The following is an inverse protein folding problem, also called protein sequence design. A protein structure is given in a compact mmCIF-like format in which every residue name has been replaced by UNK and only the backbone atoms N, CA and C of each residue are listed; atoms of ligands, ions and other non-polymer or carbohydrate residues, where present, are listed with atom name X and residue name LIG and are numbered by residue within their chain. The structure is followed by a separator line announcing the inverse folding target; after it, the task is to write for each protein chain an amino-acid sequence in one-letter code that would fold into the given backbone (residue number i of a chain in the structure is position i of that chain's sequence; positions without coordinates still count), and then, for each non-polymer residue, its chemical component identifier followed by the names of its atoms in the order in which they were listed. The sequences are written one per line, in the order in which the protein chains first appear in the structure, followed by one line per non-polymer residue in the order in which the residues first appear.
data_IF_375589439688
#
_entry.id   IF_375589439688
#
_cell.length_a   1.000
_cell.length_b   1.000
_cell.length_c   1.000
_cell.angle_alpha   90.00
_cell.angle_beta   90.00
_cell.angle_gamma   90.00
#
_symmetry.space_group_name_H-M   'P 1'
#
loop_
_entity.id
_entity.type
_entity.pdbx_description
1 polymer ?
#
# COMPACT_ATOMS: atom_id res chain seq x y z
N UNK A 1 -16.66 12.28 -5.89
CA UNK A 1 -15.60 13.32 -4.82
C UNK A 1 -15.15 12.21 -4.00
N UNK A 2 -13.47 12.51 -4.03
CA UNK A 2 -12.88 12.04 -2.44
C UNK A 2 -12.83 12.54 -1.45
N UNK A 3 -13.76 11.92 -1.15
CA UNK A 3 -13.94 12.25 0.71
C UNK A 3 -12.46 12.71 1.54
N UNK A 4 -12.44 13.75 2.18
CA UNK A 4 -11.53 14.67 2.83
C UNK A 4 -11.10 13.33 3.97
N UNK A 5 -10.25 13.10 4.38
CA UNK A 5 -9.63 12.11 5.87
C UNK A 5 -10.52 12.78 6.80
N UNK A 6 -11.27 11.52 7.74
CA UNK A 6 -11.39 12.05 8.90
C UNK A 6 -9.94 11.75 10.00
N UNK A 7 -9.43 12.67 10.47
CA UNK A 7 -8.16 12.33 11.50
C UNK A 7 -8.35 12.07 13.12
N UNK A 8 -9.57 11.49 13.47
CA UNK A 8 -10.20 11.65 14.68
C UNK A 8 -9.56 10.48 15.55
N UNK A 9 -9.15 10.44 16.48
CA UNK A 9 -8.03 9.50 17.26
C UNK A 9 -7.14 8.37 16.56
N UNK A 10 -6.81 8.95 15.43
CA UNK A 10 -5.61 8.83 14.49
C UNK A 10 -4.05 8.81 15.74
N UNK A 11 -3.23 7.82 15.38
CA UNK A 11 -1.66 8.51 16.12
C UNK A 11 -0.62 8.87 15.56
N UNK A 12 -0.21 9.75 15.44
CA UNK A 12 1.16 10.30 14.53
C UNK A 12 2.34 10.26 15.58
N UNK A 13 3.40 9.30 15.01
CA UNK A 13 4.80 9.54 15.55
C UNK A 13 5.31 10.47 14.80
N UNK A 14 5.92 11.61 15.90
CA UNK A 14 6.68 12.70 15.52
C UNK A 14 8.64 12.29 15.44
N UNK A 15 8.95 11.62 14.23
CA UNK A 15 10.63 11.86 14.61
C UNK A 15 11.37 12.69 14.20
N UNK A 16 11.79 13.92 15.36
CA UNK A 16 12.15 15.16 15.78
C UNK A 16 12.66 15.05 17.03
N UNK A 17 13.60 16.34 16.91
CA UNK A 17 14.26 16.94 18.13
C UNK A 17 13.21 17.73 18.91
N UNK A 18 12.90 17.71 19.77
CA UNK A 18 11.91 18.91 20.50
C UNK A 18 12.25 20.14 20.03
N UNK A 19 11.91 20.79 19.58
CA UNK A 19 11.63 22.41 19.11
C UNK A 19 11.00 23.03 19.17
N UNK A 20 10.48 24.74 18.54
CA UNK A 20 9.44 25.27 18.47
C UNK A 20 8.57 24.82 17.23
N UNK A 21 9.23 24.03 16.30
CA UNK A 21 8.69 23.82 14.84
C UNK A 21 7.63 22.48 15.50
N UNK A 22 8.40 21.62 16.37
CA UNK A 22 7.55 20.56 16.79
C UNK A 22 6.53 20.86 17.88
N UNK A 23 6.77 22.04 18.59
CA UNK A 23 5.41 22.23 19.41
C UNK A 23 4.72 22.84 18.66
N UNK A 24 4.61 23.46 17.48
CA UNK A 24 3.30 24.10 16.57
C UNK A 24 2.74 23.11 15.82
N UNK A 25 3.72 21.84 15.77
CA UNK A 25 2.90 20.50 14.90
C UNK A 25 2.05 19.52 15.96
N UNK A 26 2.80 19.85 16.88
CA UNK A 26 1.29 18.98 18.04
C UNK A 26 0.28 19.90 17.81
N UNK A 27 0.59 21.21 18.37
CA UNK A 27 -0.83 21.94 19.06
C UNK A 27 -1.53 21.66 17.25
N UNK A 28 -1.27 21.77 16.10
CA UNK A 28 -2.11 21.79 15.19
C UNK A 28 -2.82 20.33 15.10
N UNK A 29 -1.67 19.35 14.96
CA UNK A 29 -2.44 17.73 15.05
C UNK A 29 -3.56 17.21 16.11
N UNK A 30 -3.40 18.21 17.25
CA UNK A 30 -4.17 17.72 18.45
C UNK A 30 -5.67 18.66 17.95
N UNK A 31 -5.65 19.84 17.59
CA UNK A 31 -6.68 20.42 16.75
C UNK A 31 -7.40 19.82 15.58
N UNK A 32 -7.05 18.49 15.28
CA UNK A 32 -7.43 17.76 13.98
C UNK A 32 -7.65 16.32 14.64
N UNK A 33 -7.89 16.23 16.05
CA UNK A 33 -8.04 15.26 16.94
C UNK A 33 -6.86 13.72 16.65
N UNK A 34 -5.59 14.48 16.59
CA UNK A 34 -4.57 13.39 16.40
C UNK A 34 -4.07 13.13 17.51
N UNK A 35 -3.92 12.21 17.83
CA UNK A 35 -2.42 11.85 19.40
C UNK A 35 -1.52 11.96 18.87
N UNK A 36 -0.42 12.22 19.45
CA UNK A 36 0.91 12.45 19.06
C UNK A 36 1.58 11.84 19.91
N UNK A 37 2.98 11.22 19.57
CA UNK A 37 4.35 11.14 20.36
C UNK A 37 5.52 11.33 19.82
N UNK A 38 5.98 12.15 20.31
CA UNK A 38 7.32 12.47 19.86
C UNK A 38 8.88 11.80 20.27
N UNK A 39 9.60 11.52 19.55
CA UNK A 39 11.12 10.86 19.75
C UNK A 39 11.87 10.79 18.57
N UNK A 40 12.94 10.53 18.91
CA UNK A 40 14.55 10.89 18.12
C UNK A 40 15.15 9.30 18.27
N UNK A 41 14.29 8.34 17.45
CA UNK A 41 14.86 7.10 18.33
C UNK A 41 14.31 6.64 16.50
N UNK A 42 14.51 5.39 16.22
CA UNK A 42 14.34 4.43 15.27
C UNK A 42 13.08 4.06 15.67
N UNK A 43 12.09 3.85 14.47
CA UNK A 43 10.98 3.47 14.37
C UNK A 43 10.46 2.30 14.85
N UNK A 44 9.95 1.72 15.78
CA UNK A 44 9.76 0.13 15.66
C UNK A 44 8.60 -0.58 14.79
N UNK A 45 9.29 -1.49 13.96
CA UNK A 45 8.14 -2.14 13.07
C UNK A 45 7.27 -2.97 14.14
N UNK A 46 6.91 -2.97 15.48
CA UNK A 46 6.31 -3.34 16.05
C UNK A 46 4.98 -2.63 16.68
N UNK A 47 4.66 -1.70 16.39
CA UNK A 47 4.05 -0.21 16.52
C UNK A 47 3.64 0.76 15.51
N UNK A 48 3.11 0.57 14.79
CA UNK A 48 3.08 1.28 13.51
C UNK A 48 2.05 2.13 14.22
N UNK A 49 2.15 3.51 13.85
CA UNK A 49 1.27 4.95 13.90
C UNK A 49 0.51 4.51 12.82
N UNK A 50 -0.64 5.49 13.06
CA UNK A 50 -1.34 5.71 11.76
C UNK A 50 -1.03 6.40 10.57
N UNK A 51 -0.13 7.43 11.09
CA UNK A 51 0.71 8.74 10.38
C UNK A 51 2.51 9.16 11.06
N UNK A 52 3.65 8.72 9.91
CA UNK A 52 4.81 9.33 10.38
C UNK A 52 4.94 10.56 10.19
N UNK A 53 5.59 11.76 10.69
CA UNK A 53 6.17 12.93 10.48
C UNK A 53 7.73 13.01 10.59
N UNK A 54 8.72 12.97 9.91
CA UNK A 54 10.56 12.79 9.92
C UNK A 54 10.86 14.12 9.75
N UNK A 55 12.02 14.18 10.78
CA UNK A 55 13.02 15.06 10.11
C UNK A 55 14.04 14.66 8.99
N UNK A 56 13.35 15.36 7.35
CA UNK A 56 14.63 14.66 6.45
C UNK A 56 15.71 15.55 6.46
N UNK A 57 16.03 16.61 7.51
CA UNK A 57 17.22 17.66 7.06
C UNK A 57 18.19 16.96 8.12
N UNK A 58 17.42 16.17 9.05
CA UNK A 58 18.31 15.45 10.16
C UNK A 58 18.39 14.10 10.00
N UNK A 59 17.25 13.64 9.24
CA UNK A 59 17.20 11.72 9.11
C UNK A 59 18.46 11.05 8.26
N UNK A 60 18.70 9.88 9.34
CA UNK A 60 19.46 8.96 8.41
C UNK A 60 18.99 7.62 8.20
N UNK A 61 19.54 6.72 7.36
CA UNK A 61 19.13 4.92 6.89
C UNK A 61 18.99 4.24 8.30
N UNK A 62 17.58 3.82 8.30
CA UNK A 62 16.99 2.62 9.62
C UNK A 62 16.51 3.80 10.96
N UNK A 63 16.28 5.02 10.50
CA UNK A 63 15.10 5.87 11.45
C UNK A 63 13.55 5.21 11.27
N UNK A 64 13.66 4.80 9.69
CA UNK A 64 12.15 4.29 9.43
C UNK A 64 12.25 2.58 9.54
N UNK A 65 11.81 1.75 9.65
CA UNK A 65 11.48 0.49 9.61
C UNK A 65 11.43 -0.44 8.27
N UNK A 66 11.71 0.68 7.10
CA UNK A 66 11.45 0.08 5.57
C UNK A 66 12.29 1.29 4.49
N UNK A 67 12.04 0.43 4.09
CA UNK A 67 13.50 0.92 3.17
C UNK A 67 12.94 0.96 1.32
N UNK A 68 11.90 0.85 1.19
CA UNK A 68 11.72 1.24 -0.11
C UNK A 68 10.19 2.31 0.31
N UNK A 69 9.50 2.72 -1.34
CA UNK A 69 8.10 3.01 -1.43
C UNK A 69 7.87 2.75 -0.79
N UNK A 70 7.19 1.52 -0.55
CA UNK A 70 6.29 0.44 0.27
C UNK A 70 6.26 0.66 1.77
N UNK A 71 5.93 2.34 2.11
CA UNK A 71 6.13 2.52 3.48
C UNK A 71 4.56 1.87 4.09
N UNK A 72 4.83 1.43 5.40
CA UNK A 72 3.97 0.88 5.92
C UNK A 72 2.48 1.49 6.41
N UNK A 73 2.59 3.02 6.73
CA UNK A 73 1.83 4.05 7.04
C UNK A 73 1.90 5.31 6.03
N UNK A 74 1.07 6.35 5.94
CA UNK A 74 1.69 7.70 5.57
C UNK A 74 2.60 8.45 5.80
N UNK A 75 4.05 9.16 5.14
CA UNK A 75 4.53 9.77 5.92
C UNK A 75 4.43 10.94 5.08
N UNK A 76 4.65 11.86 6.29
CA UNK A 76 5.29 13.60 6.04
C UNK A 76 6.54 13.96 6.44
N UNK A 77 7.70 14.69 5.70
CA UNK A 77 8.89 14.95 5.85
C UNK A 77 8.63 16.56 6.19
N UNK A 78 9.61 16.87 7.28
CA UNK A 78 9.41 18.27 7.63
C UNK A 78 10.83 18.35 6.65
N UNK A 79 11.08 19.55 6.21
CA UNK A 79 12.07 20.33 5.87
C UNK A 79 12.20 21.95 5.56
N UNK A 80 13.74 21.64 6.24
CA UNK A 80 14.49 23.51 6.33
C UNK A 80 15.16 23.86 4.65
N UNK A 81 15.96 23.06 4.07
CA UNK A 81 16.60 23.16 3.78
C UNK A 81 16.21 22.63 2.38
N UNK A 82 16.32 23.05 1.21
CA UNK A 82 15.85 22.41 0.05
C UNK A 82 17.08 21.69 -0.88
N UNK A 83 17.46 21.41 -0.21
CA UNK A 83 19.25 20.60 -0.72
C UNK A 83 18.70 19.05 -1.36
N UNK A 84 18.68 18.90 -2.73
CA UNK A 84 18.35 17.60 -3.21
C UNK A 84 18.59 16.69 -2.65
N UNK A 85 19.53 16.46 -1.93
CA UNK A 85 19.64 15.00 -1.38
C UNK A 85 18.42 14.65 -0.12
N UNK A 86 17.96 15.80 0.36
CA UNK A 86 17.02 15.76 1.63
C UNK A 86 16.04 15.42 1.12
N UNK A 87 15.90 16.06 -0.17
CA UNK A 87 14.18 15.86 -0.87
C UNK A 87 14.19 13.86 -0.97
N UNK A 88 15.61 13.86 -2.13
CA UNK A 88 15.80 12.25 -2.34
C UNK A 88 15.56 11.33 -1.24
N UNK A 89 16.10 11.73 -0.10
CA UNK A 89 16.25 10.71 1.09
C UNK A 89 14.93 10.91 1.70
N UNK A 90 13.94 11.77 1.73
CA UNK A 90 12.51 12.18 2.25
C UNK A 90 11.76 11.11 1.13
N UNK A 91 11.92 11.41 -0.21
CA UNK A 91 11.17 10.06 -0.92
C UNK A 91 11.38 8.78 -1.00
N UNK A 92 12.53 8.53 -0.60
CA UNK A 92 13.20 7.23 -0.82
C UNK A 92 12.59 6.54 0.96
N UNK A 93 12.05 7.57 1.92
CA UNK A 93 11.26 7.15 2.86
C UNK A 93 10.00 6.96 2.71
N UNK A 94 9.23 7.38 1.58
CA UNK A 94 7.97 6.88 0.89
C UNK A 94 7.22 7.92 1.36
N UNK A 95 7.53 9.26 2.00
CA UNK A 95 6.99 10.68 1.82
C UNK A 95 5.96 11.23 0.97
N UNK A 96 4.93 11.10 1.32
CA UNK A 96 3.37 11.71 0.43
C UNK A 96 3.41 12.91 0.08
N UNK A 97 4.18 14.00 1.08
CA UNK A 97 4.16 15.25 1.17
C UNK A 97 5.34 15.68 2.10
N UNK A 98 5.90 16.84 1.82
CA UNK A 98 6.76 17.86 2.94
C UNK A 98 6.05 19.29 2.80
N UNK A 99 6.61 18.83 4.52
CA UNK A 99 6.23 20.48 5.36
C UNK A 99 7.67 21.04 5.14
N UNK A 100 7.46 22.44 4.79
CA UNK A 100 8.92 23.37 5.07
C UNK A 100 8.77 24.24 6.55
N UNK A 101 9.86 24.10 7.03
CA UNK A 101 10.41 24.23 8.34
C UNK A 101 11.23 25.92 8.00
N UNK A 102 10.36 27.48 8.69
CA UNK A 102 9.20 26.83 9.67
C UNK A 102 7.89 26.52 9.34
N UNK A 103 7.24 25.66 10.42
CA UNK A 103 5.76 25.29 10.03
C UNK A 103 5.17 26.24 10.33
N UNK A 104 4.51 26.54 9.00
CA UNK A 104 2.92 27.33 8.57
C UNK A 104 2.16 26.65 9.43
N UNK A 105 1.15 26.78 9.84
CA UNK A 105 -0.56 26.04 10.81
C UNK A 105 -0.75 25.92 9.16
N UNK A 106 -1.19 26.71 8.61
CA UNK A 106 -2.19 26.14 7.23
C UNK A 106 -1.22 25.15 6.29
N UNK A 107 -0.33 25.33 6.64
CA UNK A 107 0.72 23.87 5.49
C UNK A 107 0.29 21.93 6.26
N UNK A 108 -0.04 22.49 7.70
CA UNK A 108 -0.10 21.29 7.77
C UNK A 108 -1.39 19.47 7.90
N UNK A 109 -2.81 20.60 7.63
CA UNK A 109 -3.55 20.16 6.88
C UNK A 109 -3.45 19.29 5.50
N UNK A 110 -3.20 20.49 4.72
CA UNK A 110 -2.78 19.95 3.15
C UNK A 110 -2.02 18.98 3.01
N UNK A 111 -1.24 18.82 4.11
CA UNK A 111 0.59 17.79 3.79
C UNK A 111 -0.35 16.24 3.99
N UNK A 112 -1.27 16.22 5.06
CA UNK A 112 -1.75 15.22 5.65
C UNK A 112 -2.94 14.61 4.72
N UNK A 113 -3.37 15.15 4.32
CA UNK A 113 -4.68 15.29 3.39
C UNK A 113 -3.63 14.18 1.71
N UNK A 114 -2.80 14.95 1.32
CA UNK A 114 -1.72 14.72 0.48
C UNK A 114 -1.34 13.31 0.83
N UNK A 115 -0.39 13.33 1.66
CA UNK A 115 0.62 11.82 1.85
C UNK A 115 -0.26 10.84 2.43
N UNK A 116 -1.66 10.91 2.76
CA UNK A 116 -3.02 10.04 2.95
C UNK A 116 -3.04 9.20 1.63
N UNK A 117 -3.59 10.23 0.27
CA UNK A 117 -4.11 9.90 -0.89
C UNK A 117 -2.73 9.46 -1.65
N UNK A 118 -1.75 9.56 -1.51
CA UNK A 118 -0.85 9.29 -2.07
C UNK A 118 -0.54 7.83 -1.56
N UNK A 119 -0.38 7.69 -0.24
CA UNK A 119 -0.27 6.08 -0.08
C UNK A 119 -1.29 5.06 -0.02
N UNK A 120 -2.61 5.68 0.30
CA UNK A 120 -3.41 4.84 -0.66
C UNK A 120 -3.08 4.41 -2.27
N UNK A 121 -3.02 5.49 -2.98
CA UNK A 121 -2.46 5.33 -4.80
C UNK A 121 -1.94 4.13 -4.41
N UNK A 122 -0.68 4.34 -3.94
CA UNK A 122 0.76 3.45 -3.86
C UNK A 122 0.25 2.30 -3.47
N UNK A 123 -0.54 2.09 -2.14
CA UNK A 123 -0.99 0.90 -2.11
C UNK A 123 -1.50 0.33 -3.00
N UNK A 124 -3.09 0.60 -3.34
CA UNK A 124 -3.79 0.26 -4.55
C UNK A 124 -3.06 -0.22 -5.59
N UNK A 125 -2.11 0.72 -6.07
CA UNK A 125 -1.33 0.35 -7.23
C UNK A 125 -0.12 -1.24 -7.17
N UNK A 126 0.16 -1.41 -5.92
CA UNK A 126 1.10 -2.59 -5.33
C UNK A 126 0.49 -3.85 -5.65
N UNK A 127 -1.04 -3.77 -4.86
CA UNK A 127 -2.10 -4.47 -4.70
C UNK A 127 -2.63 -5.14 -6.50
N UNK A 128 -2.97 -3.71 -7.22
CA UNK A 128 -3.21 -4.08 -8.29
C UNK A 128 -1.96 -4.61 -9.35
N UNK A 129 -0.96 -4.29 -9.03
CA UNK A 129 0.36 -5.12 -9.59
C UNK A 129 0.40 -6.75 -9.22
N UNK A 130 0.69 -6.69 -8.18
CA UNK A 130 0.47 -7.93 -7.62
C UNK A 130 -0.54 -9.57 -8.22
N UNK A 131 -1.94 -8.95 -8.11
CA UNK A 131 -2.86 -9.56 -8.62
C UNK A 131 -2.45 -9.79 -9.95
N UNK A 132 -2.50 -9.07 -11.16
CA UNK A 132 -1.62 -9.05 -12.29
C UNK A 132 -1.08 -10.21 -12.92
N UNK A 133 0.38 -9.94 -11.88
CA UNK A 133 1.51 -10.74 -12.01
C UNK A 133 1.30 -11.97 -11.76
N UNK A 134 0.00 -12.04 -10.74
CA UNK A 134 -0.16 -13.56 -10.31
C UNK A 134 -1.46 -14.11 -11.42
N UNK A 135 -1.91 -13.62 -12.00
CA UNK A 135 -2.59 -13.94 -13.20
C UNK A 135 -2.03 -14.42 -14.10
N UNK A 136 -0.84 -13.40 -14.61
CA UNK A 136 0.22 -13.83 -15.76
C UNK A 136 1.34 -15.12 -15.34
N UNK A 137 1.22 -15.14 -13.92
CA UNK A 137 1.73 -16.30 -13.66
C UNK A 137 0.94 -17.53 -14.44
N UNK A 138 0.15 -17.55 -13.58
CA UNK A 138 -1.05 -18.72 -13.61
C UNK A 138 -2.09 -18.55 -15.10
N UNK A 139 -1.56 -17.83 -16.37
CA UNK A 139 -2.20 -18.53 -17.15
C UNK A 139 -1.30 -19.58 -17.90
N UNK A 140 -0.41 -20.09 -18.01
CA UNK A 140 -0.27 -21.25 -18.32
C UNK A 140 -1.21 -22.32 -17.78
N UNK A 141 -1.18 -22.51 -16.46
CA UNK A 141 -2.57 -23.45 -16.68
C UNK A 141 -3.73 -23.45 -16.83
N UNK A 142 -4.41 -22.35 -17.17
CA UNK A 142 -5.42 -22.22 -18.28
C UNK A 142 -5.11 -22.88 -19.01
N UNK A 143 -4.56 -23.43 -20.00
CA UNK A 143 -4.57 -23.82 -21.35
C UNK A 143 -4.25 -25.43 -20.79
N UNK A 144 -3.32 -25.56 -19.91
CA UNK A 144 -3.18 -26.94 -19.32
C UNK A 144 -4.51 -27.39 -18.71
N UNK A 145 -5.46 -26.37 -17.85
CA UNK A 145 -6.56 -27.30 -17.27
C UNK A 145 -7.89 -27.66 -18.46
N UNK A 146 -7.38 -26.81 -19.38
CA UNK A 146 -8.50 -27.00 -20.88
C UNK A 146 -8.15 -28.15 -21.61
N UNK A 147 -6.59 -28.27 -21.51
CA UNK A 147 -6.24 -30.31 -22.39
C UNK A 147 -6.90 -30.70 -21.30
N UNK A 148 -6.95 -30.37 -20.03
CA UNK A 148 -7.38 -32.01 -18.89
C UNK A 148 -9.00 -31.98 -19.34
N UNK A 149 -9.86 -30.83 -19.15
CA UNK A 149 -10.94 -31.07 -19.54
C UNK A 149 -11.51 -31.28 -20.72
N UNK A 150 -10.60 -31.21 -22.02
CA UNK A 150 -10.84 -31.98 -23.36
C UNK A 150 -10.89 -33.42 -23.11
N UNK A 151 -9.49 -34.10 -22.95
CA UNK A 151 -9.24 -35.44 -22.41
C UNK A 151 -10.50 -36.02 -21.85
N UNK A 152 -10.98 -35.43 -20.43
CA UNK A 152 -11.74 -35.65 -19.43
C UNK A 152 -13.39 -36.18 -20.09
N UNK A 153 -13.53 -35.21 -20.39
CA UNK A 153 -15.35 -34.89 -21.67
C UNK A 153 -15.19 -34.90 -22.87
N UNK A 154 -14.69 -35.72 -23.51
CA UNK A 154 -14.00 -35.82 -24.80
C UNK A 154 -14.39 -34.77 -25.76
N UNK A 155 -14.64 -33.26 -25.73
CA UNK A 155 -14.98 -32.14 -25.57
C UNK A 155 -13.89 -31.53 -26.60
N UNK A 156 -14.37 -30.34 -27.69
CA UNK A 156 -12.96 -29.52 -27.97
C UNK A 156 -12.60 -28.83 -27.28
N UNK A 157 -11.70 -27.54 -28.01
CA UNK A 157 -11.21 -26.62 -26.83
C UNK A 157 -11.80 -25.48 -26.37
N UNK A 158 -12.77 -25.17 -27.24
CA UNK A 158 -13.97 -24.02 -26.86
C UNK A 158 -14.65 -24.70 -25.78
N UNK A 159 -15.89 -25.53 -26.14
CA UNK A 159 -16.43 -26.62 -24.74
C UNK A 159 -15.44 -26.31 -23.45
N UNK A 160 -14.52 -27.09 -24.04
CA UNK A 160 -13.76 -27.01 -22.34
C UNK A 160 -13.62 -25.80 -21.82
N UNK A 161 -13.07 -24.78 -22.73
CA UNK A 161 -13.21 -23.18 -22.38
C UNK A 161 -14.13 -23.09 -21.72
N UNK A 162 -14.94 -22.84 -21.96
CA UNK A 162 -16.33 -22.72 -21.21
C UNK A 162 -17.01 -23.57 -20.10
N UNK A 163 -16.83 -24.69 -20.27
CA UNK A 163 -16.42 -25.48 -18.97
C UNK A 163 -15.99 -24.85 -17.93
N UNK A 164 -14.78 -24.60 -18.32
CA UNK A 164 -13.77 -23.94 -17.05
C UNK A 164 -14.38 -22.42 -16.83
N UNK A 165 -14.36 -21.47 -17.56
CA UNK A 165 -15.10 -20.48 -16.97
C UNK A 165 -16.18 -20.22 -16.29
N UNK A 166 -17.80 -21.30 -17.01
CA UNK A 166 -18.45 -21.76 -15.68
C UNK A 166 -18.32 -22.06 -14.54
N UNK A 167 -17.25 -22.50 -14.40
CA UNK A 167 -16.82 -23.11 -13.30
C UNK A 167 -16.18 -21.87 -12.22
N UNK A 168 -15.33 -21.16 -12.98
CA UNK A 168 -15.07 -19.78 -12.47
C UNK A 168 -15.71 -19.17 -11.88
N UNK A 169 -17.08 -18.86 -12.37
CA UNK A 169 -17.54 -17.92 -12.13
C UNK A 169 -18.65 -18.21 -11.08
N UNK A 170 -19.26 -19.98 -11.32
CA UNK A 170 -20.18 -20.12 -10.17
C UNK A 170 -19.02 -20.12 -8.82
N UNK A 171 -18.11 -20.50 -8.69
CA UNK A 171 -17.29 -20.11 -7.74
C UNK A 171 -16.49 -18.81 -7.45
N UNK A 172 -16.74 -18.04 -8.00
CA UNK A 172 -16.40 -16.49 -7.75
C UNK A 172 -15.14 -16.17 -7.71
N UNK A 173 -14.34 -17.01 -8.81
CA UNK A 173 -12.84 -16.83 -8.75
C UNK A 173 -12.54 -16.87 -9.80
N UNK A 174 -11.08 -15.77 -9.91
CA UNK A 174 -10.59 -15.84 -11.16
C UNK A 174 -10.25 -17.15 -12.04
N UNK A 175 -10.39 -17.35 -13.45
CA UNK A 175 -10.13 -18.60 -14.49
C UNK A 175 -8.83 -19.05 -14.22
N UNK A 176 -7.79 -18.09 -13.80
CA UNK A 176 -6.89 -18.99 -13.65
C UNK A 176 -6.42 -19.48 -12.51
N UNK A 177 -6.68 -18.67 -10.95
CA UNK A 177 -6.91 -20.02 -10.14
C UNK A 177 -7.84 -21.23 -10.11
N UNK A 178 -8.85 -21.05 -10.53
CA UNK A 178 -9.94 -22.12 -10.64
C UNK A 178 -9.10 -23.15 -11.47
N UNK A 179 -8.12 -22.69 -12.60
CA UNK A 179 -7.39 -23.53 -13.24
C UNK A 179 -6.46 -24.27 -13.04
N UNK A 180 -5.62 -23.25 -11.85
CA UNK A 180 -4.68 -24.07 -10.81
C UNK A 180 -5.41 -25.23 -9.82
N UNK A 181 -6.42 -25.03 -9.19
CA UNK A 181 -7.32 -26.16 -8.59
C UNK A 181 -7.70 -27.58 -9.61
N UNK A 182 -7.83 -27.43 -10.69
CA UNK A 182 -8.01 -28.08 -11.94
C UNK A 182 -6.73 -29.02 -12.23
N UNK A 183 -5.48 -28.31 -12.46
CA UNK A 183 -4.39 -28.88 -12.80
C UNK A 183 -3.81 -29.62 -11.56
N UNK A 184 -4.22 -29.31 -10.43
CA UNK A 184 -3.19 -29.51 -9.12
C UNK A 184 -4.29 -30.99 -8.58
N UNK A 185 -5.32 -31.23 -9.31
CA UNK A 185 -6.00 -32.23 -8.91
C UNK A 185 -6.46 -32.09 -7.57
N UNK A 186 -6.82 -30.88 -6.80
CA UNK A 186 -7.39 -30.69 -5.52
C UNK A 186 -8.77 -30.72 -5.57
N UNK A 187 -9.56 -31.12 -6.51
CA UNK A 187 -11.08 -31.24 -6.48
C UNK A 187 -11.90 -31.65 -7.87
N UNK A 188 -12.34 -32.56 -7.83
CA UNK A 188 -13.23 -33.51 -9.26
C UNK A 188 -13.48 -32.43 -9.86
N UNK A 189 -12.98 -33.23 -11.34
CA UNK A 189 -13.32 -32.06 -12.55
C UNK A 189 -15.05 -32.05 -12.67
N UNK A 190 -15.15 -30.44 -12.77
CA UNK A 190 -16.39 -30.14 -13.10
C UNK A 190 -17.00 -30.48 -14.34
N UNK A 191 -17.98 -30.84 -13.50
CA UNK A 191 -19.33 -31.74 -14.58
C UNK A 191 -19.54 -30.69 -16.38
N UNK A 192 -19.22 -31.80 -17.22
CA UNK A 192 -19.94 -31.04 -18.31
C UNK A 192 -21.54 -31.13 -18.46
N UNK A 193 -21.69 -29.42 -18.29
CA UNK A 193 -23.51 -29.65 -17.91
C UNK A 193 -23.87 -29.15 -19.41
#
# INVERSE_FOLDING_TARGET
MRETPNFTGWHAAIIHREDSNTERLIRQLRLLGIRTSLQWAPLAATDLPDLVIVDADQGWDDLLPWKDPAAACPVVALLGSEAPGRIAWALEQGAGAIIAKPIATSAVYPALVMAVSIHQERKNNAERLQYLEERVRLRPLVHAAVEKLMAAHRVDEERAYAILRDCAMRRRLPMEQNAAFIVGGAEPLPEAG
#
